data_IF_222078663495
#
_entry.id   IF_222078663495
#
_cell.length_a   1.000
_cell.length_b   1.000
_cell.length_c   1.000
_cell.angle_alpha   90.00
_cell.angle_beta   90.00
_cell.angle_gamma   90.00
#
_symmetry.space_group_name_H-M   'P 1'
#
loop_
_entity.id
_entity.type
_entity.pdbx_description
1 polymer ?
#
# COMPACT_ATOMS: atom_id res chain seq x y z
N UNK A 1 -37.64 18.55 -25.54
CA UNK A 1 -36.81 18.20 -24.57
C UNK A 1 -36.53 16.51 -24.93
N UNK A 2 -35.53 16.46 -25.94
CA UNK A 2 -35.55 15.12 -27.33
C UNK A 2 -34.19 14.85 -26.54
N UNK A 3 -33.84 13.44 -26.19
CA UNK A 3 -32.20 12.63 -26.64
C UNK A 3 -31.96 13.00 -25.51
N UNK A 4 -32.12 11.57 -25.09
CA UNK A 4 -30.68 11.13 -24.26
C UNK A 4 -30.47 9.66 -23.41
N UNK A 5 -32.12 9.35 -24.17
CA UNK A 5 -32.38 7.77 -23.56
C UNK A 5 -31.71 6.73 -24.67
N UNK A 6 -31.14 7.26 -25.91
CA UNK A 6 -31.02 6.59 -27.02
C UNK A 6 -29.59 6.41 -27.23
N UNK A 7 -28.55 5.89 -26.24
CA UNK A 7 -27.27 5.09 -26.91
C UNK A 7 -26.88 3.81 -25.91
N UNK A 8 -27.71 3.33 -25.48
CA UNK A 8 -27.06 1.76 -24.79
C UNK A 8 -27.46 0.84 -25.92
N UNK A 9 -28.04 0.86 -26.70
CA UNK A 9 -27.91 -0.64 -27.70
C UNK A 9 -27.43 -0.41 -28.91
N UNK A 10 -26.53 -0.53 -29.59
CA UNK A 10 -25.62 -1.15 -30.40
C UNK A 10 -24.11 -1.20 -30.76
N UNK A 11 -23.99 -2.36 -30.38
CA UNK A 11 -22.77 -2.72 -29.90
C UNK A 11 -22.78 -4.81 -29.72
N UNK A 12 -23.59 -5.30 -30.63
CA UNK A 12 -22.56 -6.30 -31.66
C UNK A 12 -22.34 -7.56 -30.24
N UNK A 13 -23.64 -8.40 -30.96
CA UNK A 13 -23.19 -9.97 -30.74
C UNK A 13 -22.15 -10.78 -31.54
N UNK A 14 -20.92 -11.23 -30.72
CA UNK A 14 -20.34 -11.68 -31.27
C UNK A 14 -19.81 -12.85 -30.38
N UNK A 15 -20.39 -13.92 -29.91
CA UNK A 15 -19.51 -15.29 -29.59
C UNK A 15 -18.25 -15.53 -28.17
N UNK A 16 -18.43 -16.45 -27.98
CA UNK A 16 -17.90 -17.11 -26.54
C UNK A 16 -16.08 -16.44 -26.12
N UNK A 17 -15.87 -15.26 -26.13
CA UNK A 17 -14.53 -15.63 -25.43
C UNK A 17 -14.92 -14.35 -24.18
N UNK A 18 -15.24 -15.05 -23.10
CA UNK A 18 -14.88 -14.79 -21.17
C UNK A 18 -14.21 -14.21 -21.23
N UNK A 19 -14.06 -12.30 -21.97
CA UNK A 19 -13.11 -11.56 -21.21
C UNK A 19 -13.87 -11.17 -20.12
N UNK A 20 -12.77 -10.96 -18.61
CA UNK A 20 -12.98 -10.87 -17.75
C UNK A 20 -13.88 -9.06 -17.41
N UNK A 21 -13.10 -9.12 -17.91
CA UNK A 21 -13.42 -7.14 -18.24
C UNK A 21 -14.46 -6.50 -18.23
N UNK A 22 -15.38 -7.51 -19.16
CA UNK A 22 -16.42 -7.35 -19.55
C UNK A 22 -17.68 -7.64 -18.42
N UNK A 23 -17.61 -9.04 -17.83
CA UNK A 23 -17.50 -9.00 -16.28
C UNK A 23 -18.37 -8.04 -15.20
N UNK A 24 -17.37 -7.24 -15.32
CA UNK A 24 -16.92 -5.88 -14.18
C UNK A 24 -17.73 -5.04 -14.80
N UNK A 25 -17.69 -4.73 -16.07
CA UNK A 25 -18.88 -3.88 -16.85
C UNK A 25 -20.02 -2.91 -16.23
N UNK A 26 -20.65 -4.51 -15.52
CA UNK A 26 -22.03 -4.18 -15.44
C UNK A 26 -22.06 -4.12 -14.03
N UNK A 27 -21.31 -3.97 -12.92
CA UNK A 27 -21.18 -4.25 -11.54
C UNK A 27 -21.26 -2.07 -11.36
N UNK A 28 -22.73 -1.81 -10.71
CA UNK A 28 -22.37 -0.23 -10.77
C UNK A 28 -21.24 0.19 -9.77
N UNK A 29 -20.87 1.55 -10.48
CA UNK A 29 -19.71 2.41 -9.93
C UNK A 29 -19.92 2.42 -8.11
N UNK A 30 -20.77 3.07 -7.59
CA UNK A 30 -20.95 2.59 -5.72
C UNK A 30 -20.22 1.40 -5.21
N UNK A 31 -20.34 0.26 -6.00
CA UNK A 31 -19.64 -1.05 -5.35
C UNK A 31 -18.69 -0.76 -5.60
N UNK A 32 -17.89 -0.55 -6.55
CA UNK A 32 -16.65 -0.31 -6.94
C UNK A 32 -15.26 0.64 -5.91
N UNK A 33 -16.19 1.51 -5.69
CA UNK A 33 -15.77 2.40 -5.03
C UNK A 33 -15.52 1.79 -3.33
N UNK A 34 -17.31 0.71 -3.01
CA UNK A 34 -16.75 -0.05 -1.41
C UNK A 34 -15.91 -1.12 -1.63
N UNK A 35 -15.39 -1.81 -2.60
CA UNK A 35 -14.82 -3.04 -2.74
C UNK A 35 -13.01 -2.26 -2.68
N UNK A 36 -13.21 -1.22 -3.44
CA UNK A 36 -11.69 -0.46 -3.17
C UNK A 36 -11.45 0.02 -2.07
N UNK A 37 -12.23 1.01 -1.51
CA UNK A 37 -12.35 1.27 -0.18
C UNK A 37 -11.71 -0.38 0.77
N UNK A 38 -12.69 -1.17 0.90
CA UNK A 38 -12.33 -2.37 1.73
C UNK A 38 -11.11 -3.05 1.47
N UNK A 39 -10.48 -3.53 0.13
CA UNK A 39 -9.48 -3.71 -0.22
C UNK A 39 -7.78 -2.40 0.22
N UNK A 40 -8.32 -1.75 0.34
CA UNK A 40 -6.73 -0.58 0.91
C UNK A 40 -7.39 -0.61 2.57
N UNK A 41 -8.31 -0.67 2.64
CA UNK A 41 -8.70 -1.06 4.02
C UNK A 41 -7.88 -1.96 5.22
N UNK A 42 -8.40 -3.29 4.12
CA UNK A 42 -7.41 -4.36 4.38
C UNK A 42 -6.12 -4.57 4.88
N UNK A 43 -5.31 -4.15 3.68
CA UNK A 43 -4.28 -3.45 3.40
C UNK A 43 -3.43 -2.75 4.53
N UNK A 44 -4.11 -1.43 4.85
CA UNK A 44 -3.65 -1.05 5.82
C UNK A 44 -3.85 -1.10 6.92
N UNK A 45 -4.62 -2.21 7.58
CA UNK A 45 -4.77 -2.99 8.70
C UNK A 45 -3.48 -4.10 9.00
N UNK A 46 -3.81 -4.64 7.72
CA UNK A 46 -2.29 -5.75 7.77
C UNK A 46 -1.01 -4.92 8.07
N UNK A 47 -0.89 -3.59 7.25
CA UNK A 47 0.36 -2.97 7.55
C UNK A 47 0.71 -2.74 9.20
N UNK A 48 -0.18 -2.24 9.52
CA UNK A 48 -0.49 -2.00 11.25
C UNK A 48 -0.25 -2.70 12.25
N UNK A 49 -0.81 -4.45 11.55
CA UNK A 49 -0.37 -5.51 12.55
C UNK A 49 0.99 -6.03 12.51
N UNK A 50 1.89 -5.24 10.98
CA UNK A 50 2.97 -5.63 10.97
C UNK A 50 3.89 -4.83 11.69
N UNK A 51 3.69 -3.39 11.72
CA UNK A 51 4.18 -2.45 12.68
C UNK A 51 4.32 -2.36 14.25
N UNK A 52 2.94 -3.60 14.76
CA UNK A 52 2.98 -3.54 16.46
C UNK A 52 3.63 -4.62 16.88
N UNK A 53 4.21 -5.43 16.10
CA UNK A 53 4.68 -6.65 15.84
C UNK A 53 6.61 -6.16 16.03
N UNK A 54 6.68 -4.95 15.61
CA UNK A 54 8.22 -4.72 15.36
C UNK A 54 9.07 -4.08 16.53
N UNK A 55 8.16 -4.27 17.91
CA UNK A 55 8.87 -3.41 19.08
C UNK A 55 8.96 -2.10 19.03
N UNK A 56 7.83 -1.20 19.40
CA UNK A 56 7.86 -0.20 19.01
C UNK A 56 8.14 0.51 20.36
N UNK A 57 8.58 -0.05 21.34
CA UNK A 57 8.71 0.33 22.27
C UNK A 57 10.42 0.86 22.70
N UNK A 58 11.55 0.29 22.03
CA UNK A 58 12.35 0.36 21.79
C UNK A 58 12.75 2.05 20.50
N UNK A 59 12.88 2.81 21.38
CA UNK A 59 13.31 4.05 20.81
C UNK A 59 13.47 4.40 19.62
N UNK A 60 14.62 3.49 19.01
CA UNK A 60 15.25 3.15 17.63
C UNK A 60 14.45 2.69 16.51
N UNK A 61 13.28 1.96 16.62
CA UNK A 61 12.34 1.52 15.73
C UNK A 61 11.08 2.69 15.35
N UNK A 62 10.71 2.78 17.01
CA UNK A 62 9.81 4.03 16.95
C UNK A 62 10.10 4.87 15.99
N UNK A 63 11.66 5.80 16.49
CA UNK A 63 11.71 6.61 15.45
C UNK A 63 11.80 6.62 13.59
N UNK A 64 12.23 5.11 13.60
CA UNK A 64 12.99 4.61 11.89
C UNK A 64 11.53 4.87 11.48
N UNK A 65 10.21 4.30 12.11
CA UNK A 65 8.72 4.59 11.90
C UNK A 65 8.11 5.71 11.89
N UNK A 66 8.56 6.36 12.49
CA UNK A 66 7.81 7.74 12.21
C UNK A 66 8.83 8.84 11.17
N UNK A 67 9.40 8.77 11.46
CA UNK A 67 10.42 9.37 10.03
C UNK A 67 9.76 8.76 8.80
N UNK A 68 10.18 7.62 8.52
CA UNK A 68 9.49 7.05 7.46
C UNK A 68 8.15 7.14 6.63
N UNK A 69 7.04 6.92 7.66
CA UNK A 69 5.73 7.25 7.51
C UNK A 69 5.72 8.64 7.23
N UNK A 70 6.65 9.96 7.84
CA UNK A 70 6.50 11.15 7.76
C UNK A 70 6.78 11.52 6.30
N UNK A 71 7.91 11.09 6.22
CA UNK A 71 8.76 11.07 4.28
C UNK A 71 8.33 10.26 3.49
N UNK A 72 7.48 9.40 3.48
CA UNK A 72 6.22 8.58 2.95
C UNK A 72 5.06 9.55 2.40
N UNK A 73 4.55 9.74 3.39
CA UNK A 73 3.56 10.58 3.43
C UNK A 73 3.73 12.23 2.83
N UNK A 74 5.10 12.83 2.85
CA UNK A 74 4.91 13.74 2.69
C UNK A 74 4.50 14.48 0.75
N UNK A 75 4.59 13.41 0.08
CA UNK A 75 4.85 13.85 -1.59
C UNK A 75 3.17 13.99 -2.02
N UNK A 76 2.37 12.90 -0.62
CA UNK A 76 1.06 13.65 -0.37
C UNK A 76 0.30 14.27 0.00
N UNK A 77 1.02 15.43 0.40
CA UNK A 77 1.16 16.85 1.06
C UNK A 77 1.17 17.75 0.03
N UNK A 78 1.70 17.24 -0.69
CA UNK A 78 2.29 18.96 -1.72
C UNK A 78 2.43 18.76 -2.94
N UNK A 79 2.05 19.24 -4.19
CA UNK A 79 2.37 19.15 -5.70
C UNK A 79 3.64 19.64 -6.08
N UNK A 80 4.53 19.24 -6.15
CA UNK A 80 5.79 20.03 -6.68
C UNK A 80 7.31 19.53 -5.80
N UNK A 81 6.90 18.69 -4.54
CA UNK A 81 8.13 18.38 -3.56
C UNK A 81 9.35 17.84 -4.43
N UNK A 82 9.36 16.96 -4.92
CA UNK A 82 10.20 16.80 -6.03
C UNK A 82 10.60 17.68 -7.11
N UNK A 83 10.11 18.68 -7.39
CA UNK A 83 10.78 19.58 -8.22
C UNK A 83 12.21 20.17 -8.43
N UNK A 84 12.48 20.05 -7.15
CA UNK A 84 14.38 20.39 -6.95
C UNK A 84 15.04 19.25 -7.10
N UNK A 85 14.25 17.93 -7.55
CA UNK A 85 15.65 16.68 -7.58
C UNK A 85 15.42 16.11 -9.18
N UNK A 86 16.61 15.25 -9.77
CA UNK A 86 16.62 15.12 -10.86
C UNK A 86 16.16 14.57 -11.88
N UNK A 87 15.86 14.34 -12.45
CA UNK A 87 14.72 13.32 -13.40
C UNK A 87 14.66 11.84 -13.35
N UNK A 88 15.76 11.10 -12.92
CA UNK A 88 15.99 9.99 -12.29
C UNK A 88 15.28 9.88 -11.17
N UNK A 89 15.65 10.49 -9.85
CA UNK A 89 15.14 10.60 -8.82
C UNK A 89 13.57 10.99 -8.37
N UNK A 90 12.58 11.40 -9.28
CA UNK A 90 11.87 12.12 -9.77
C UNK A 90 10.90 10.48 -9.89
N UNK A 91 11.50 9.84 -10.78
CA UNK A 91 11.21 8.79 -11.33
C UNK A 91 10.90 7.68 -9.98
N UNK A 92 11.65 7.38 -8.90
CA UNK A 92 11.72 6.46 -8.12
C UNK A 92 10.93 7.35 -6.23
N UNK A 93 11.71 8.31 -6.41
CA UNK A 93 10.54 9.22 -5.04
C UNK A 93 9.44 9.85 -4.95
N UNK A 94 9.06 10.34 -6.70
CA UNK A 94 8.03 10.27 -7.18
C UNK A 94 6.98 9.56 -6.49
N UNK A 95 7.09 8.17 -6.00
CA UNK A 95 6.00 7.37 -5.83
C UNK A 95 6.49 7.88 -3.99
N UNK A 96 5.51 8.34 -2.83
CA UNK A 96 5.80 8.18 -1.29
C UNK A 96 6.22 7.06 -0.60
N UNK A 97 5.14 6.06 -1.38
CA UNK A 97 5.77 3.95 -0.86
C UNK A 97 6.97 4.15 -0.99
N UNK A 98 7.62 4.19 -2.19
CA UNK A 98 8.83 3.85 -2.58
C UNK A 98 9.88 4.74 -2.01
N UNK A 99 10.14 5.74 -1.39
CA UNK A 99 10.66 6.37 -0.99
C UNK A 99 10.42 6.19 1.10
N UNK A 100 9.03 5.91 1.37
CA UNK A 100 9.08 5.25 2.58
C UNK A 100 9.57 4.14 2.56
N UNK A 101 9.50 2.93 2.34
CA UNK A 101 10.19 1.70 1.99
C UNK A 101 11.70 1.96 2.16
N UNK A 102 12.26 2.27 1.43
CA UNK A 102 14.09 3.09 0.91
C UNK A 102 14.10 3.37 2.43
N UNK A 103 13.74 4.29 3.10
CA UNK A 103 13.98 4.75 4.31
C UNK A 103 13.68 4.32 5.48
N UNK A 104 12.96 3.50 5.54
CA UNK A 104 12.76 1.80 6.76
C UNK A 104 14.11 1.07 6.32
N UNK A 105 14.20 0.71 5.24
CA UNK A 105 15.05 -0.45 5.39
C UNK A 105 16.60 0.02 5.58
N UNK A 106 16.57 1.74 5.16
CA UNK A 106 18.53 2.41 5.09
C UNK A 106 18.23 2.88 6.42
N UNK A 107 17.43 3.18 7.52
CA UNK A 107 17.67 3.77 9.11
C UNK A 107 17.59 2.34 9.62
N UNK A 108 16.21 1.73 9.21
CA UNK A 108 16.62 0.38 9.95
C UNK A 108 18.42 -0.71 10.17
N UNK A 109 18.82 -0.46 8.69
CA UNK A 109 20.33 -0.83 8.54
C UNK A 109 20.97 -0.24 9.45
N UNK A 110 21.35 0.70 9.47
CA UNK A 110 22.20 1.58 10.34
C UNK A 110 21.66 2.07 11.50
N UNK A 111 20.39 1.73 12.46
CA UNK A 111 20.21 2.18 13.53
C UNK A 111 20.43 0.58 14.70
N UNK A 112 19.45 0.01 13.78
CA UNK A 112 19.70 -1.64 14.05
C UNK A 112 21.27 -2.98 13.50
N UNK A 113 21.85 -2.28 12.57
CA UNK A 113 22.91 -3.11 12.41
C UNK A 113 24.29 -2.52 12.89
N UNK A 114 24.19 -1.16 12.81
CA UNK A 114 25.20 -0.53 13.51
C UNK A 114 25.27 0.45 14.72
N UNK A 115 24.11 -0.03 15.47
CA UNK A 115 24.06 0.49 16.89
C UNK A 115 23.50 -0.81 17.62
N UNK A 116 24.56 -1.31 18.33
CA UNK A 116 23.71 -1.99 19.64
C UNK A 116 23.65 -3.54 19.40
N UNK A 117 24.53 -4.82 19.56
CA UNK A 117 24.46 -5.69 20.26
C UNK A 117 23.06 -5.98 21.06
N UNK A 118 22.71 -7.21 20.41
CA UNK A 118 21.72 -8.53 21.47
C UNK A 118 20.35 -8.33 21.75
N UNK A 119 19.96 -8.94 21.08
CA UNK A 119 18.57 -9.69 21.63
C UNK A 119 17.78 -10.75 20.36
N UNK A 120 17.59 -12.07 20.78
CA UNK A 120 17.15 -12.69 19.75
C UNK A 120 15.67 -12.52 19.35
N UNK A 121 15.24 -12.48 18.08
CA UNK A 121 13.71 -11.85 17.86
C UNK A 121 13.19 -13.84 18.10
N UNK A 122 12.13 -13.56 19.42
CA UNK A 122 11.09 -14.72 19.79
C UNK A 122 10.71 -15.39 18.33
N UNK A 123 10.88 -16.80 17.95
CA UNK A 123 11.00 -17.13 17.19
C UNK A 123 9.29 -17.61 16.71
N UNK A 124 8.70 -17.40 15.64
CA UNK A 124 7.24 -17.48 15.33
C UNK A 124 6.90 -19.37 15.49
N UNK A 125 6.65 -19.82 16.58
CA UNK A 125 6.40 -20.93 17.25
C UNK A 125 4.73 -21.33 17.50
N UNK A 126 4.18 -20.25 17.48
CA UNK A 126 2.56 -20.51 18.09
C UNK A 126 1.44 -20.50 17.14
N UNK A 127 1.89 -19.65 15.49
CA UNK A 127 0.90 -19.89 14.49
C UNK A 127 0.04 -21.22 13.66
N UNK A 128 0.95 -22.76 13.86
CA UNK A 128 0.24 -23.35 13.09
C UNK A 128 -0.34 -24.55 13.83
N UNK A 129 -0.48 -24.29 15.25
CA UNK A 129 -1.34 -25.21 16.05
C UNK A 129 -2.71 -25.54 15.71
N UNK A 130 -3.34 -24.49 15.63
CA UNK A 130 -4.84 -24.04 16.34
C UNK A 130 -6.07 -24.32 14.86
N UNK A 131 -5.57 -25.03 13.59
CA UNK A 131 -6.42 -25.33 12.88
C UNK A 131 -6.63 -27.20 12.67
N UNK A 132 -6.84 -27.81 13.39
CA UNK A 132 -7.42 -29.07 14.00
C UNK A 132 -7.89 -28.95 14.91
N UNK A 133 -9.36 -28.45 15.07
CA UNK A 133 -10.45 -29.58 15.43
C UNK A 133 -11.96 -28.60 14.99
#
# INVERSE_FOLDING_TARGET
MSSAAKAAGTASAAAPEVHPVAAISVVPMPVLAAVSLFLFGSIAVSGIQTLLQADLHRGDNALIVVVTLGAGLAPALSDGFYDAFPAWAQIVLGSGISIGCLLAVALNLVFNHLGAKGGPAPAPEDAEAAVTH
#
